data_IF_267985047456
#
_entry.id   IF_267985047456
#
_cell.length_a   1.000
_cell.length_b   1.000
_cell.length_c   1.000
_cell.angle_alpha   90.00
_cell.angle_beta   90.00
_cell.angle_gamma   90.00
#
_symmetry.space_group_name_H-M   'P 1'
#
loop_
_entity.id
_entity.type
_entity.pdbx_description
1 polymer ?
#
# COMPACT_ATOMS: atom_id res chain seq x y z
N UNK A 1 -14.85 -20.14 25.92
CA UNK A 1 -13.30 -18.91 26.63
C UNK A 1 -12.20 -18.77 25.69
N UNK A 2 -11.84 -20.02 24.96
CA UNK A 2 -11.12 -20.06 23.66
C UNK A 2 -11.21 -19.12 22.80
N UNK A 3 -12.34 -18.93 21.77
CA UNK A 3 -11.96 -18.35 20.86
C UNK A 3 -12.16 -16.81 21.02
N UNK A 4 -12.57 -16.15 22.28
CA UNK A 4 -12.53 -14.76 22.42
C UNK A 4 -10.65 -14.34 22.58
N UNK A 5 -10.33 -15.29 23.15
CA UNK A 5 -9.35 -15.31 23.42
C UNK A 5 -8.01 -14.83 22.50
N UNK A 6 -8.28 -16.56 21.46
CA UNK A 6 -8.09 -16.13 19.77
C UNK A 6 -8.24 -15.12 19.52
N UNK A 7 -9.27 -14.33 19.29
CA UNK A 7 -9.74 -13.17 18.83
C UNK A 7 -9.13 -12.13 19.38
N UNK A 8 -9.11 -11.60 20.50
CA UNK A 8 -8.02 -10.36 21.28
C UNK A 8 -6.24 -10.67 20.78
N UNK A 9 -5.77 -12.21 20.68
CA UNK A 9 -4.34 -12.10 20.56
C UNK A 9 -4.24 -12.02 18.85
N UNK A 10 -5.25 -12.07 18.17
CA UNK A 10 -5.56 -11.80 16.73
C UNK A 10 -5.50 -10.34 16.29
N UNK A 11 -6.10 -9.77 17.14
CA UNK A 11 -6.61 -8.29 16.95
C UNK A 11 -5.16 -7.64 17.51
N UNK A 12 -4.81 -8.08 19.00
CA UNK A 12 -3.64 -6.97 19.35
C UNK A 12 -2.61 -7.71 18.25
N UNK A 13 -2.18 -8.74 17.80
CA UNK A 13 -1.33 -8.88 17.06
C UNK A 13 -1.08 -8.10 15.47
N UNK A 14 -2.30 -8.05 15.16
CA UNK A 14 -2.38 -7.00 13.88
C UNK A 14 -2.30 -5.33 14.37
N UNK A 15 -2.33 -5.14 15.25
CA UNK A 15 -1.76 -3.60 16.02
C UNK A 15 -0.43 -3.41 16.18
N UNK A 16 -0.31 -4.53 17.14
CA UNK A 16 1.55 -4.60 17.17
C UNK A 16 2.12 -4.45 16.08
N UNK A 17 2.02 -5.11 14.67
CA UNK A 17 2.51 -5.03 13.56
C UNK A 17 2.95 -3.78 12.65
N UNK A 18 2.40 -2.38 12.95
CA UNK A 18 2.84 -1.36 12.57
C UNK A 18 4.29 -1.17 13.32
N UNK A 19 3.41 -0.70 14.96
CA UNK A 19 4.67 -0.51 15.74
C UNK A 19 6.31 -1.35 15.41
N UNK A 20 6.31 -2.52 15.38
CA UNK A 20 6.86 -3.47 15.12
C UNK A 20 7.77 -3.00 14.21
N UNK A 21 7.15 -2.90 12.89
CA UNK A 21 7.84 -2.69 11.83
C UNK A 21 8.17 -1.46 11.40
N UNK A 22 7.35 -0.52 12.25
CA UNK A 22 8.02 0.91 11.72
C UNK A 22 9.16 1.55 12.85
N UNK A 23 9.07 0.62 14.03
CA UNK A 23 10.06 0.60 15.29
C UNK A 23 11.27 0.29 14.63
N UNK A 24 11.49 -0.67 14.27
CA UNK A 24 12.51 -1.81 13.20
C UNK A 24 13.45 -1.14 12.44
N UNK A 25 12.74 -0.87 11.71
CA UNK A 25 12.97 0.36 10.41
C UNK A 25 13.58 1.81 11.00
N UNK A 26 13.09 2.44 11.64
CA UNK A 26 13.57 3.34 12.60
C UNK A 26 14.91 3.14 13.04
N UNK A 27 14.75 2.27 14.35
CA UNK A 27 15.83 2.05 14.80
C UNK A 27 17.02 1.36 14.17
N UNK A 28 16.96 0.56 13.23
CA UNK A 28 18.07 0.31 12.19
C UNK A 28 18.84 1.17 11.40
N UNK A 29 18.41 3.01 11.36
CA UNK A 29 18.94 3.70 10.65
C UNK A 29 18.93 4.60 12.03
N UNK A 30 18.96 4.48 12.86
CA UNK A 30 18.95 6.14 13.95
C UNK A 30 20.55 6.30 13.89
N UNK A 31 21.67 5.48 14.05
CA UNK A 31 22.98 6.30 14.09
C UNK A 31 23.41 6.62 12.56
N UNK A 32 22.65 6.83 11.46
CA UNK A 32 22.90 7.41 10.45
C UNK A 32 22.54 9.35 10.07
N UNK A 33 23.50 9.56 9.74
CA UNK A 33 23.61 10.87 9.44
C UNK A 33 22.72 11.35 8.24
N UNK A 34 21.64 12.55 8.96
CA UNK A 34 20.56 12.67 8.05
C UNK A 34 21.35 13.05 6.40
N UNK A 35 22.01 13.66 6.24
CA UNK A 35 22.64 13.91 4.87
C UNK A 35 22.86 12.53 3.79
N UNK A 36 23.00 11.08 4.64
CA UNK A 36 23.28 9.86 3.80
C UNK A 36 21.86 9.20 4.10
N UNK A 37 21.44 9.56 2.86
CA UNK A 37 20.17 9.22 2.47
C UNK A 37 20.16 7.66 2.14
N UNK A 38 21.16 7.20 1.12
CA UNK A 38 21.84 6.23 0.64
C UNK A 38 21.75 4.96 2.02
N UNK A 39 22.53 5.06 2.75
CA UNK A 39 23.25 4.29 3.93
C UNK A 39 21.65 4.43 4.14
N UNK A 40 20.71 5.41 4.72
CA UNK A 40 19.05 5.32 6.03
C UNK A 40 18.93 4.43 4.92
N UNK A 41 18.39 4.37 3.72
CA UNK A 41 17.71 3.58 2.81
C UNK A 41 18.02 1.74 3.09
N UNK A 42 18.79 1.81 3.33
CA UNK A 42 19.80 0.54 3.06
C UNK A 42 19.91 -0.18 4.55
N UNK A 43 19.78 0.88 5.43
CA UNK A 43 19.48 0.22 7.44
C UNK A 43 18.24 0.30 7.01
N UNK A 44 17.16 0.72 6.69
CA UNK A 44 15.95 0.62 7.21
C UNK A 44 15.40 -1.07 5.87
N UNK A 45 16.22 -0.54 4.85
CA UNK A 45 15.54 -2.15 4.71
C UNK A 45 15.96 -3.11 5.45
N UNK A 46 16.90 -3.42 6.06
CA UNK A 46 17.61 -4.39 6.98
C UNK A 46 16.70 -4.42 7.88
N UNK A 47 16.05 -3.36 8.57
CA UNK A 47 15.24 -3.11 9.65
C UNK A 47 13.87 -3.59 9.53
N UNK A 48 13.34 -3.51 8.00
CA UNK A 48 12.03 -4.07 7.27
C UNK A 48 12.14 -5.44 7.12
N UNK A 49 12.87 -5.84 7.01
CA UNK A 49 13.53 -7.04 6.39
C UNK A 49 13.26 -8.38 7.77
N UNK A 50 14.29 -7.69 8.72
CA UNK A 50 13.88 -8.66 9.68
C UNK A 50 12.38 -8.29 10.16
N UNK A 51 11.82 -7.17 10.64
CA UNK A 51 10.27 -7.21 10.49
C UNK A 51 9.89 -8.09 10.42
N UNK A 52 9.87 -8.11 8.86
CA UNK A 52 8.98 -8.54 8.40
C UNK A 52 9.26 -10.50 8.53
N UNK A 53 10.21 -10.81 8.33
CA UNK A 53 10.67 -12.21 8.73
C UNK A 53 9.90 -12.54 10.35
N UNK A 54 10.28 -11.69 11.47
CA UNK A 54 9.97 -11.67 12.72
C UNK A 54 8.54 -11.79 12.76
N UNK A 55 7.67 -10.85 12.04
CA UNK A 55 6.29 -10.56 12.08
C UNK A 55 5.74 -11.85 11.14
N UNK A 56 6.12 -12.72 10.22
CA UNK A 56 5.75 -13.56 9.59
C UNK A 56 6.13 -15.04 10.56
N UNK A 57 6.93 -15.58 11.20
CA UNK A 57 7.24 -16.06 11.94
C UNK A 57 6.06 -15.90 12.75
N UNK A 58 5.53 -15.12 13.54
CA UNK A 58 4.69 -15.32 14.72
C UNK A 58 2.87 -15.20 13.96
N UNK A 59 3.23 -14.68 12.88
CA UNK A 59 1.53 -15.12 12.07
C UNK A 59 1.15 -16.14 11.90
N UNK A 60 2.42 -17.39 11.30
CA UNK A 60 2.02 -18.75 11.34
C UNK A 60 1.48 -19.41 12.39
N UNK A 61 1.15 -18.71 13.60
CA UNK A 61 0.89 -18.95 14.48
C UNK A 61 -0.53 -19.54 14.68
N UNK A 62 -1.50 -18.62 13.74
CA UNK A 62 -2.69 -18.74 13.19
C UNK A 62 -3.33 -19.01 11.78
N UNK A 63 -1.83 -19.96 11.44
CA UNK A 63 -1.93 -20.78 10.06
C UNK A 63 -2.93 -21.92 10.15
N UNK A 64 -4.24 -22.19 9.16
CA UNK A 64 -4.66 -23.00 9.29
C UNK A 64 -3.97 -24.56 9.38
N UNK A 65 -4.41 -25.71 9.67
CA UNK A 65 -3.18 -27.22 9.67
C UNK A 65 -3.41 -27.50 8.06
N UNK A 66 -4.24 -26.72 7.55
CA UNK A 66 -4.62 -27.63 5.81
C UNK A 66 -4.00 -26.72 4.79
N UNK A 67 -3.23 -25.63 5.13
CA UNK A 67 -2.54 -24.72 4.52
C UNK A 67 -1.03 -24.73 5.19
N UNK A 68 -0.42 -24.31 3.87
CA UNK A 68 0.82 -24.14 3.80
C UNK A 68 0.76 -23.03 4.06
N UNK A 69 2.66 -22.62 4.52
CA UNK A 69 3.08 -21.22 5.36
C UNK A 69 3.17 -20.44 4.21
N UNK A 70 3.16 -20.55 2.94
CA UNK A 70 3.22 -19.73 1.42
C UNK A 70 1.56 -19.50 0.88
N UNK A 71 0.78 -20.70 0.74
CA UNK A 71 -0.20 -20.48 1.01
C UNK A 71 -0.99 -19.58 1.84
N UNK A 72 -1.18 -19.26 2.84
CA UNK A 72 -1.31 -18.57 4.05
C UNK A 72 -0.81 -17.06 3.52
N UNK A 73 0.16 -16.67 3.13
CA UNK A 73 0.26 -15.09 2.96
C UNK A 73 0.07 -15.04 1.62
N UNK A 74 -0.80 -16.14 0.58
CA UNK A 74 -0.94 -15.48 -0.49
C UNK A 74 0.29 -15.93 -1.88
N UNK A 75 1.14 -16.26 -1.01
CA UNK A 75 2.39 -16.80 -2.58
C UNK A 75 1.92 -18.06 -2.78
N UNK A 76 1.19 -18.14 -4.06
CA UNK A 76 0.73 -19.08 -4.75
C UNK A 76 1.24 -18.62 -6.58
N UNK A 77 1.20 -20.23 -6.95
CA UNK A 77 1.38 -20.49 -8.46
C UNK A 77 0.29 -20.49 -9.41
N UNK A 78 -0.90 -21.24 -8.62
CA UNK A 78 -2.29 -21.13 -9.65
C UNK A 78 -3.02 -19.32 -10.12
N UNK A 79 -3.20 -19.19 -10.94
CA UNK A 79 -3.64 -17.62 -10.89
C UNK A 79 -2.96 -16.82 -10.92
N UNK A 80 -1.73 -17.08 -10.65
CA UNK A 80 -0.62 -16.42 -10.34
C UNK A 80 -0.15 -15.18 -11.43
N UNK A 81 -0.29 -15.09 -12.77
CA UNK A 81 -0.67 -14.88 -13.80
C UNK A 81 -2.04 -13.97 -14.22
N UNK A 82 -2.81 -14.06 -14.01
CA UNK A 82 -3.68 -13.14 -13.63
C UNK A 82 -3.90 -12.41 -12.55
N UNK A 83 -3.31 -12.53 -11.39
CA UNK A 83 -3.31 -12.24 -10.04
C UNK A 83 -1.91 -10.73 -10.15
N UNK A 84 -0.77 -10.77 -11.37
CA UNK A 84 -0.04 -9.58 -12.05
C UNK A 84 -1.05 -8.67 -12.74
N UNK A 85 -1.76 -9.24 -13.78
CA UNK A 85 -2.68 -8.27 -14.78
C UNK A 85 -3.64 -7.54 -14.31
N UNK A 86 -5.01 -8.59 -14.01
CA UNK A 86 -6.29 -8.06 -14.07
C UNK A 86 -6.14 -6.88 -13.12
N UNK A 87 -6.00 -6.94 -11.42
CA UNK A 87 -5.88 -6.15 -10.93
C UNK A 87 -5.04 -4.78 -11.10
N UNK A 88 -4.02 -5.30 -11.39
CA UNK A 88 -3.24 -3.92 -12.40
C UNK A 88 -3.56 -3.33 -12.77
N UNK A 89 -4.33 -3.91 -13.91
CA UNK A 89 -5.11 -3.33 -15.43
C UNK A 89 -6.10 -2.63 -14.58
N UNK A 90 -6.63 -3.21 -13.64
CA UNK A 90 -8.44 -2.52 -12.87
C UNK A 90 -7.88 -1.14 -12.06
N UNK A 91 -6.09 -1.19 -11.67
CA UNK A 91 -6.06 -0.36 -11.14
C UNK A 91 -5.47 1.00 -12.16
N UNK A 92 -4.64 0.79 -13.06
CA UNK A 92 -4.78 1.52 -14.28
C UNK A 92 -5.66 2.35 -14.73
N UNK A 93 -6.97 1.82 -15.18
CA UNK A 93 -7.76 2.43 -15.45
C UNK A 93 -8.63 3.93 -14.64
N UNK A 94 -8.36 3.29 -13.34
CA UNK A 94 -8.74 3.93 -12.26
C UNK A 94 -7.99 5.42 -12.53
N UNK A 95 -6.57 5.45 -12.43
CA UNK A 95 -5.73 6.41 -13.17
C UNK A 95 -5.81 6.89 -14.60
N UNK A 96 -6.94 6.44 -15.30
CA UNK A 96 -6.98 7.44 -16.31
C UNK A 96 -6.92 8.59 -16.55
N UNK A 97 -7.74 9.42 -15.54
CA UNK A 97 -7.27 11.13 -15.58
C UNK A 97 -5.68 11.26 -15.37
N UNK A 98 -5.14 11.06 -14.18
CA UNK A 98 -3.76 11.20 -13.70
C UNK A 98 -2.88 11.21 -15.31
N UNK A 99 -2.69 9.87 -15.76
CA UNK A 99 -2.06 9.45 -17.19
C UNK A 99 -2.67 10.59 -18.20
N UNK A 100 -3.68 10.92 -18.27
CA UNK A 100 -3.64 12.47 -19.31
C UNK A 100 -3.30 13.58 -18.83
N UNK A 101 -3.27 13.73 -17.39
CA UNK A 101 -2.81 14.91 -16.94
C UNK A 101 -1.37 15.03 -17.48
N UNK A 102 -0.47 13.96 -17.10
CA UNK A 102 0.71 14.20 -17.76
C UNK A 102 1.35 14.10 -18.94
N UNK A 103 0.61 13.58 -19.69
CA UNK A 103 0.83 13.75 -21.18
C UNK A 103 0.89 15.14 -21.49
N UNK A 104 -0.40 16.06 -20.69
CA UNK A 104 -0.56 17.62 -21.28
C UNK A 104 0.70 18.49 -20.53
N UNK A 105 1.22 17.80 -19.39
CA UNK A 105 1.78 18.96 -18.69
C UNK A 105 3.69 18.44 -19.02
N UNK A 106 4.27 17.52 -19.68
CA UNK A 106 5.13 16.77 -19.70
C UNK A 106 5.59 16.31 -18.32
N UNK A 107 7.03 15.48 -18.34
CA UNK A 107 7.80 15.18 -17.51
C UNK A 107 8.05 16.08 -16.34
N UNK A 108 8.33 16.09 -15.69
CA UNK A 108 9.02 17.01 -14.55
C UNK A 108 10.60 17.42 -15.00
N UNK A 109 11.11 18.56 -15.00
CA UNK A 109 12.35 18.73 -15.62
C UNK A 109 13.38 18.07 -14.94
N UNK A 110 14.34 17.55 -16.12
CA UNK A 110 15.20 16.94 -15.60
C UNK A 110 16.33 16.98 -14.55
N UNK A 111 16.34 18.25 -14.19
CA UNK A 111 16.60 18.89 -12.77
C UNK A 111 16.47 18.21 -11.57
N UNK A 112 15.24 17.84 -11.61
CA UNK A 112 14.74 17.16 -10.20
C UNK A 112 14.94 15.56 -9.68
N UNK A 113 15.33 15.04 -10.76
CA UNK A 113 15.98 13.52 -10.35
C UNK A 113 16.86 12.87 -10.55
N UNK A 114 17.95 13.17 -9.74
CA UNK A 114 18.94 12.10 -9.83
C UNK A 114 18.51 10.49 -9.31
N UNK A 115 17.85 10.02 -9.44
CA UNK A 115 17.08 8.55 -9.42
C UNK A 115 18.15 7.12 -9.07
N UNK A 116 18.58 7.53 -8.22
CA UNK A 116 20.15 6.49 -7.39
C UNK A 116 19.06 5.26 -7.61
N UNK A 117 19.78 4.45 -8.22
CA UNK A 117 19.02 3.04 -8.45
C UNK A 117 18.91 2.36 -7.05
N UNK A 118 19.31 2.80 -6.15
CA UNK A 118 18.91 2.27 -4.40
C UNK A 118 17.21 3.47 -4.34
N UNK A 119 17.01 4.39 -4.78
CA UNK A 119 15.68 5.37 -4.72
C UNK A 119 14.51 4.13 -5.02
N UNK A 120 15.07 4.40 -6.88
CA UNK A 120 14.42 2.90 -7.26
C UNK A 120 13.72 1.90 -7.02
N UNK A 121 15.02 1.25 -6.56
CA UNK A 121 14.85 -0.29 -5.45
C UNK A 121 13.96 -0.15 -4.62
N UNK A 122 13.90 1.16 -3.60
CA UNK A 122 13.34 1.25 -2.61
C UNK A 122 11.61 1.65 -3.03
N UNK A 123 11.58 2.41 -3.91
CA UNK A 123 10.12 3.08 -4.65
C UNK A 123 9.38 1.64 -5.12
N UNK A 124 9.67 1.07 -5.96
CA UNK A 124 8.99 -0.34 -6.36
C UNK A 124 9.11 -1.63 -6.14
N UNK A 125 10.50 -1.81 -4.79
CA UNK A 125 11.00 -3.49 -5.38
C UNK A 125 10.46 -3.69 -3.58
N UNK A 126 11.49 -2.73 -2.89
CA UNK A 126 11.94 -3.23 -1.37
C UNK A 126 10.36 -2.67 -0.55
N UNK A 127 10.17 -1.31 -0.28
CA UNK A 127 9.42 -0.59 0.41
C UNK A 127 7.88 -1.78 -0.11
N UNK A 128 7.27 -1.58 -1.21
CA UNK A 128 5.98 -2.15 -1.73
C UNK A 128 5.82 -3.75 -1.26
N UNK A 129 7.19 -4.44 -1.39
CA UNK A 129 7.17 -5.85 -0.74
C UNK A 129 6.96 -5.79 0.24
N UNK A 130 7.59 -5.46 0.99
CA UNK A 130 7.86 -5.32 2.54
C UNK A 130 6.29 -4.85 3.36
N UNK A 131 5.97 -3.94 2.80
CA UNK A 131 4.73 -3.43 3.45
C UNK A 131 4.03 -4.19 3.32
N UNK A 132 3.38 -4.87 1.84
CA UNK A 132 2.53 -5.24 1.53
C UNK A 132 2.48 -7.23 2.23
N UNK A 133 3.45 -7.22 2.21
CA UNK A 133 4.14 -8.89 3.29
C UNK A 133 3.32 -8.51 4.81
N UNK A 134 3.58 -7.01 5.21
CA UNK A 134 3.18 -7.21 6.92
C UNK A 134 2.03 -6.74 7.41
N UNK A 135 1.86 -5.76 5.75
CA UNK A 135 0.22 -5.41 6.71
C UNK A 135 -0.93 -6.42 6.07
N UNK A 136 -0.62 -6.96 4.51
CA UNK A 136 -1.46 -7.69 4.17
C UNK A 136 -1.90 -9.15 4.65
N UNK A 137 -0.28 -9.98 4.35
CA UNK A 137 -0.52 -10.96 4.55
C UNK A 137 0.02 -11.55 6.10
N UNK A 138 0.34 -10.91 6.97
CA UNK A 138 0.20 -10.50 8.31
C UNK A 138 -0.63 -9.96 9.18
N UNK A 139 -0.80 -8.95 9.01
CA UNK A 139 -2.16 -8.15 9.91
C UNK A 139 -3.64 -8.44 9.46
N UNK A 140 -3.50 -7.56 8.42
CA UNK A 140 -4.85 -8.16 7.86
C UNK A 140 -5.26 -9.54 7.73
N UNK A 141 -4.38 -11.07 7.21
CA UNK A 141 -4.71 -11.96 7.33
C UNK A 141 -5.13 -12.60 8.57
N UNK A 142 -3.94 -12.37 9.69
CA UNK A 142 -3.99 -12.64 10.98
C UNK A 142 -5.97 -12.08 11.34
N UNK A 143 -5.98 -11.18 10.80
CA UNK A 143 -6.94 -10.75 11.31
C UNK A 143 -8.44 -11.33 10.92
N UNK A 144 -8.42 -11.65 9.76
CA UNK A 144 -9.93 -12.25 9.10
C UNK A 144 -9.83 -13.78 9.70
N UNK A 145 -8.70 -13.83 10.54
CA UNK A 145 -9.31 -15.64 11.61
C UNK A 145 -10.37 -15.26 12.23
N UNK A 146 -10.44 -13.86 13.22
CA UNK A 146 -11.08 -13.61 14.07
C UNK A 146 -12.53 -12.52 13.88
N UNK A 147 -12.36 -12.41 12.53
CA UNK A 147 -13.33 -11.68 12.26
C UNK A 147 -13.91 -11.51 10.93
N UNK A 148 -15.29 -10.78 10.50
CA UNK A 148 -15.69 -11.23 8.94
C UNK A 148 -14.41 -9.63 7.94
N UNK A 149 -14.65 -10.86 6.95
CA UNK A 149 -13.27 -10.10 5.70
C UNK A 149 -13.78 -8.70 6.09
N UNK A 150 -14.68 -8.32 6.00
CA UNK A 150 -15.78 -6.93 5.76
C UNK A 150 -15.05 -5.88 6.64
N UNK A 151 -14.74 -6.61 8.15
CA UNK A 151 -14.60 -5.95 9.09
C UNK A 151 -12.97 -5.40 8.72
N UNK A 152 -12.26 -6.37 8.81
CA UNK A 152 -11.00 -6.63 9.04
C UNK A 152 -10.53 -5.44 7.82
N UNK A 153 -10.85 -5.41 6.59
CA UNK A 153 -10.54 -4.63 5.15
C UNK A 153 -10.57 -3.82 5.50
N UNK A 154 -11.47 -2.87 6.48
CA UNK A 154 -12.10 -1.35 6.92
C UNK A 154 -11.18 -1.24 7.95
N UNK A 155 -10.39 -2.22 9.20
CA UNK A 155 -10.26 -1.67 10.27
C UNK A 155 -8.64 -1.84 9.91
N UNK A 156 -8.16 -3.08 9.42
CA UNK A 156 -6.35 -3.28 9.18
C UNK A 156 -5.98 -2.27 8.84
N UNK A 157 -6.26 -0.83 7.67
CA UNK A 157 -5.19 -0.19 6.68
C UNK A 157 -5.35 1.19 8.12
N UNK A 158 -6.32 1.19 8.77
CA UNK A 158 -6.31 2.26 10.00
C UNK A 158 -4.89 2.21 10.83
N UNK A 159 -4.04 1.09 10.94
CA UNK A 159 -2.98 0.99 11.40
C UNK A 159 -1.59 1.59 10.60
N UNK A 160 -2.11 0.92 9.34
CA UNK A 160 -1.02 1.34 8.36
C UNK A 160 -1.38 2.89 7.67
N UNK A 161 -2.11 3.48 7.55
CA UNK A 161 -2.16 5.04 7.72
C UNK A 161 -2.18 5.96 8.96
N UNK A 162 -2.32 5.51 10.53
CA UNK A 162 -1.55 6.16 11.22
C UNK A 162 -0.43 6.02 11.45
N UNK A 163 0.45 5.24 10.98
CA UNK A 163 1.78 4.83 10.71
C UNK A 163 2.70 6.28 10.29
N UNK A 164 1.78 6.90 9.37
CA UNK A 164 2.44 8.38 8.65
C UNK A 164 2.07 9.61 9.32
N UNK A 165 1.23 9.03 10.73
CA UNK A 165 0.50 10.27 11.21
C UNK A 165 2.69 11.23 11.98
N UNK A 166 3.37 10.44 11.92
CA UNK A 166 4.79 10.82 12.61
C UNK A 166 5.25 11.86 11.22
N UNK A 167 5.32 12.02 10.49
CA UNK A 167 4.95 13.29 9.29
C UNK A 167 4.53 14.42 10.02
N UNK A 168 3.23 14.48 10.86
CA UNK A 168 2.82 15.93 11.39
C UNK A 168 3.86 16.38 12.66
N UNK A 169 4.77 15.36 13.55
CA UNK A 169 5.42 15.59 14.18
C UNK A 169 6.71 16.28 13.42
N UNK A 170 7.03 15.94 12.24
CA UNK A 170 8.39 16.55 11.51
C UNK A 170 7.74 18.07 11.09
N UNK A 171 6.78 17.95 10.13
CA UNK A 171 5.70 19.35 9.35
C UNK A 171 5.87 20.35 11.00
N UNK A 172 5.61 19.87 12.04
CA UNK A 172 6.02 21.16 13.10
C UNK A 172 7.29 21.44 13.80
N UNK A 173 8.11 20.70 14.04
CA UNK A 173 9.39 21.05 14.25
C UNK A 173 10.40 21.89 12.69
N UNK A 174 9.84 21.84 11.79
CA UNK A 174 9.79 22.69 10.51
C UNK A 174 8.62 23.66 10.49
N UNK A 175 8.44 24.43 11.85
CA UNK A 175 7.69 25.29 12.08
C UNK A 175 6.36 25.49 11.19
N UNK A 176 5.52 24.57 10.39
CA UNK A 176 4.42 25.19 9.51
C UNK A 176 3.18 25.14 10.52
N UNK A 177 2.45 25.45 10.18
CA UNK A 177 1.15 25.99 10.96
C UNK A 177 0.36 24.75 10.93
N UNK A 178 -0.65 24.26 11.93
CA UNK A 178 -1.27 23.30 12.50
C UNK A 178 -2.38 23.03 10.85
N UNK A 179 -3.03 24.15 10.45
CA UNK A 179 -3.53 23.80 9.39
C UNK A 179 -3.34 23.81 8.32
N UNK A 180 -1.68 23.54 8.33
CA UNK A 180 -1.10 23.25 6.43
C UNK A 180 -1.07 22.07 7.13
N UNK A 181 -0.66 21.45 8.34
CA UNK A 181 -0.18 20.44 8.90
C UNK A 181 -1.09 19.36 8.38
N UNK A 182 -2.50 19.54 9.32
CA UNK A 182 -4.03 18.82 9.21
C UNK A 182 -4.28 18.87 7.80
N UNK A 183 -4.31 19.94 6.79
CA UNK A 183 -4.68 19.52 5.41
C UNK A 183 -3.90 18.35 4.86
N UNK A 184 -2.40 19.11 4.82
CA UNK A 184 -1.32 18.11 4.22
C UNK A 184 -1.33 16.27 5.04
N UNK A 185 -1.32 16.27 6.31
CA UNK A 185 -0.71 15.33 6.76
C UNK A 185 -2.06 14.35 6.68
N UNK A 186 -3.52 14.95 6.68
CA UNK A 186 -4.81 14.42 7.03
C UNK A 186 -4.83 13.78 5.53
N UNK A 187 -4.51 14.35 4.43
CA UNK A 187 -5.07 14.20 3.40
C UNK A 187 -3.93 12.93 3.01
N UNK A 188 -2.89 13.02 3.27
CA UNK A 188 -1.94 11.65 3.03
C UNK A 188 -2.05 10.60 3.70
N UNK A 189 -2.84 10.67 4.87
CA UNK A 189 -3.39 9.72 5.86
C UNK A 189 -4.26 9.20 5.43
N UNK A 190 -5.24 9.81 5.12
CA UNK A 190 -6.87 9.72 4.63
C UNK A 190 -6.75 8.83 3.17
N UNK A 191 -6.04 9.34 2.16
CA UNK A 191 -5.27 8.60 0.75
C UNK A 191 -4.46 7.36 1.02
N UNK A 192 -3.40 7.60 1.75
CA UNK A 192 -3.14 5.89 2.90
C UNK A 192 -4.18 5.18 3.06
N UNK A 193 -4.81 5.21 4.27
CA UNK A 193 -6.21 4.43 4.27
C UNK A 193 -6.91 3.97 3.26
N UNK A 194 -7.46 4.63 2.16
CA UNK A 194 -8.16 4.86 1.14
C UNK A 194 -7.65 3.31 0.41
N UNK A 195 -5.93 3.80 -0.05
CA UNK A 195 -4.92 3.11 -0.45
C UNK A 195 -4.86 1.57 -0.15
N UNK A 196 -5.01 1.96 1.24
CA UNK A 196 -5.11 0.87 2.17
C UNK A 196 -6.05 -0.35 2.34
N UNK A 197 -7.25 0.18 2.35
CA UNK A 197 -8.55 -0.20 2.03
C UNK A 197 -8.60 -1.41 0.63
N UNK A 198 -8.44 -0.08 -0.50
CA UNK A 198 -8.34 -1.04 -1.79
C UNK A 198 -7.60 -1.93 -2.10
N UNK A 199 -5.92 -2.03 -1.60
CA UNK A 199 -5.27 -3.13 -1.78
C UNK A 199 -5.35 -4.17 -1.09
N UNK A 200 -6.14 -3.84 -0.05
CA UNK A 200 -7.03 -5.08 1.08
C UNK A 200 -8.05 -5.93 0.38
N UNK A 201 -8.83 -4.89 -0.36
CA UNK A 201 -9.69 -5.92 -1.45
C UNK A 201 -9.58 -6.78 -2.19
N UNK A 202 -8.21 -6.18 -3.02
CA UNK A 202 -7.88 -6.87 -4.04
C UNK A 202 -7.22 -8.22 -3.28
N UNK A 203 -6.13 -8.19 -2.18
CA UNK A 203 -5.58 -9.21 -1.54
C UNK A 203 -6.62 -9.92 -1.08
N UNK A 204 -7.79 -9.98 -0.52
CA UNK A 204 -8.62 -10.91 -0.07
C UNK A 204 -9.58 -11.58 -1.24
N UNK A 205 -9.69 -11.06 -2.23
CA UNK A 205 -10.68 -11.16 -3.38
C UNK A 205 -9.56 -12.25 -4.12
N UNK A 206 -8.42 -11.99 -4.40
CA UNK A 206 -7.34 -12.64 -5.24
C UNK A 206 -6.45 -13.75 -4.45
N UNK A 207 -6.56 -13.37 -3.36
CA UNK A 207 -5.86 -14.15 -1.96
C UNK A 207 -3.98 -14.71 -2.81
N UNK A 208 -3.85 -13.27 -3.48
CA UNK A 208 -2.25 -13.16 -3.64
C UNK A 208 -1.75 -12.01 -3.59
N UNK A 209 -0.30 -12.02 -3.12
CA UNK A 209 0.50 -10.99 -2.45
C UNK A 209 0.86 -10.76 -3.87
N UNK A 210 1.42 -11.35 -4.85
CA UNK A 210 1.45 -10.44 -6.13
C UNK A 210 0.48 -9.32 -6.65
N UNK A 211 -0.56 -10.05 -6.46
CA UNK A 211 -1.43 -9.07 -7.16
C UNK A 211 -1.49 -7.47 -6.20
N UNK A 212 -1.62 -7.70 -4.51
CA UNK A 212 -1.41 -6.48 -3.90
C UNK A 212 0.10 -5.84 -4.16
N UNK A 213 0.84 -6.10 -4.02
CA UNK A 213 2.15 -5.81 -4.84
C UNK A 213 2.27 -5.16 -5.74
N UNK A 214 1.72 -5.83 -6.85
CA UNK A 214 1.83 -4.79 -8.12
C UNK A 214 0.91 -3.14 -8.32
N UNK A 215 -0.16 -3.75 -7.61
CA UNK A 215 -1.07 -2.74 -7.36
C UNK A 215 -0.26 -1.64 -6.73
N UNK A 216 0.41 -1.78 -5.61
CA UNK A 216 1.55 -0.38 -4.61
C UNK A 216 2.52 -0.15 -5.80
N UNK A 217 2.99 -1.17 -6.34
CA UNK A 217 4.13 -0.25 -7.40
C UNK A 217 3.65 0.47 -8.31
N UNK A 218 2.23 -0.30 -8.87
CA UNK A 218 1.60 0.82 -9.91
C UNK A 218 1.49 2.42 -9.00
N UNK A 219 0.61 1.98 -8.19
CA UNK A 219 -0.09 3.69 -7.57
C UNK A 219 1.67 4.51 -6.66
N UNK A 220 2.68 3.77 -6.69
CA UNK A 220 4.13 4.62 -5.88
C UNK A 220 4.53 4.98 -7.49
N UNK A 221 4.37 4.48 -8.24
CA UNK A 221 4.55 4.86 -9.94
C UNK A 221 3.74 5.97 -10.07
N UNK A 222 2.40 6.38 -9.89
CA UNK A 222 1.81 7.50 -10.48
C UNK A 222 1.40 8.21 -9.43
N UNK A 223 1.85 8.04 -8.13
CA UNK A 223 1.91 9.26 -6.73
C UNK A 223 0.43 9.53 -6.69
N UNK A 224 0.43 10.54 -6.05
CA UNK A 224 -1.03 11.29 -5.63
C UNK A 224 -0.97 12.36 -6.89
N UNK A 225 -2.78 12.24 -7.48
CA UNK A 225 -3.26 13.18 -8.47
C UNK A 225 -2.90 14.79 -7.62
N UNK A 226 -2.17 15.32 -8.62
CA UNK A 226 -1.98 16.63 -8.16
C UNK A 226 -2.90 17.70 -9.13
N UNK A 227 -4.22 17.90 -8.66
CA UNK A 227 -5.27 18.12 -9.34
C UNK A 227 -4.77 19.85 -9.99
N UNK A 228 -3.95 20.41 -9.03
CA UNK A 228 -3.50 22.00 -9.09
C UNK A 228 -2.60 21.73 -10.59
N UNK A 229 -2.04 21.04 -11.11
CA UNK A 229 -1.76 20.78 -12.51
C UNK A 229 -2.77 20.75 -13.73
N UNK A 230 -3.78 20.69 -13.32
CA UNK A 230 -4.88 21.37 -14.02
C UNK A 230 -5.18 22.60 -14.43
N UNK A 231 -4.36 23.36 -13.50
CA UNK A 231 -4.14 25.21 -13.96
C UNK A 231 -3.20 25.29 -15.07
N UNK A 232 -2.29 24.58 -15.20
CA UNK A 232 -0.93 24.39 -16.76
C UNK A 232 -1.74 24.11 -18.15
N UNK A 233 -3.15 23.73 -17.84
CA UNK A 233 -3.69 22.64 -19.21
C UNK A 233 -4.72 23.67 -19.42
N UNK A 234 -4.55 23.75 -21.08
CA UNK A 234 -5.27 24.86 -21.92
C UNK A 234 -7.02 24.59 -21.74
N UNK A 235 -8.00 25.76 -21.72
CA UNK A 235 -8.99 25.25 -20.95
C UNK A 235 -9.93 23.39 -21.76
N UNK A 236 -9.81 23.26 -23.09
CA UNK A 236 -10.18 22.69 -23.98
C UNK A 236 -9.56 20.78 -23.19
N UNK A 237 -8.13 20.82 -23.56
CA UNK A 237 -7.59 19.80 -22.69
C UNK A 237 -7.81 19.59 -21.04
N UNK A 238 -8.20 20.52 -20.42
CA UNK A 238 -8.83 20.29 -19.39
C UNK A 238 -9.78 19.52 -18.92
N UNK A 239 -11.02 20.01 -19.45
CA UNK A 239 -12.59 19.59 -19.59
C UNK A 239 -12.02 17.83 -19.85
N UNK A 240 -11.18 17.72 -21.52
CA UNK A 240 -11.24 16.26 -21.61
C UNK A 240 -10.14 15.63 -20.03
N UNK A 241 -9.00 15.87 -19.61
CA UNK A 241 -8.52 15.20 -18.29
C UNK A 241 -9.68 15.46 -17.25
N UNK A 242 -10.72 16.32 -17.42
CA UNK A 242 -11.81 15.82 -16.31
C UNK A 242 -12.63 14.61 -16.57
N UNK A 243 -12.81 14.66 -17.92
CA UNK A 243 -13.43 13.75 -18.37
C UNK A 243 -13.02 12.11 -18.12
N UNK A 244 -11.47 11.90 -18.35
CA UNK A 244 -11.08 11.13 -18.07
C UNK A 244 -10.90 10.35 -16.78
N UNK A 245 -10.54 11.66 -15.65
CA UNK A 245 -10.73 11.35 -14.20
C UNK A 245 -12.23 10.60 -13.91
N UNK A 246 -13.45 11.09 -14.74
CA UNK A 246 -14.66 10.74 -14.33
C UNK A 246 -14.91 9.07 -15.40
N UNK A 247 -14.47 9.15 -16.77
CA UNK A 247 -14.68 7.44 -17.31
C UNK A 247 -13.91 6.57 -16.28
N UNK A 248 -12.19 7.06 -16.23
CA UNK A 248 -11.59 6.39 -15.00
C UNK A 248 -11.89 5.37 -13.84
N UNK A 249 -12.76 6.65 -13.45
CA UNK A 249 -13.50 6.34 -12.14
C UNK A 249 -14.62 5.26 -12.32
N UNK A 250 -15.47 5.62 -13.38
CA UNK A 250 -16.52 4.77 -14.02
C UNK A 250 -16.77 3.67 -14.45
N UNK A 251 -15.32 3.34 -15.10
CA UNK A 251 -14.75 1.96 -15.31
C UNK A 251 -13.84 1.40 -14.94
N UNK A 252 -13.63 2.07 -13.89
CA UNK A 252 -12.95 1.09 -12.53
C UNK A 252 -13.95 0.90 -12.30
N UNK A 253 -15.33 1.33 -11.48
CA UNK A 253 -16.39 0.86 -10.63
C UNK A 253 -17.27 -0.04 -11.49
N UNK A 254 -17.39 -0.40 -12.23
CA UNK A 254 -17.84 -1.66 -13.79
C UNK A 254 -17.01 -2.78 -13.54
N UNK A 255 -15.29 -2.62 -13.60
CA UNK A 255 -14.57 -3.46 -14.31
C UNK A 255 -13.95 -4.36 -12.48
N UNK A 256 -14.08 -3.50 -11.74
CA UNK A 256 -13.39 -3.94 -10.27
C UNK A 256 -13.56 -5.37 -9.74
N UNK A 257 -15.16 -5.86 -9.84
CA UNK A 257 -16.06 -6.79 -9.41
C UNK A 257 -15.15 -7.90 -10.22
N UNK A 258 -15.68 -7.82 -11.55
CA UNK A 258 -15.28 -8.33 -12.84
C UNK A 258 -13.74 -9.09 -12.40
N UNK A 259 -12.91 -8.15 -12.68
CA UNK A 259 -11.51 -8.56 -12.43
C UNK A 259 -11.32 -8.57 -11.38
N UNK A 260 -11.68 -8.73 -10.52
CA UNK A 260 -11.08 -9.37 -8.81
C UNK A 260 -12.34 -10.93 -8.77
N UNK A 261 -12.91 -10.79 -9.22
CA UNK A 261 -13.16 -12.59 -9.22
C UNK A 261 -12.40 -13.70 -8.73
N UNK A 262 -12.82 -14.55 -7.27
CA UNK A 262 -11.74 -15.03 -6.87
C UNK A 262 -11.34 -16.80 -7.84
N UNK A 263 -12.85 -16.93 -8.61
CA UNK A 263 -12.32 -17.89 -9.55
C UNK A 263 -11.09 -17.60 -10.43
N UNK A 264 -11.13 -16.51 -10.84
CA UNK A 264 -10.24 -16.14 -12.36
C UNK A 264 -8.45 -16.33 -11.78
N UNK A 265 -8.54 -16.71 -10.17
CA UNK A 265 -7.38 -16.65 -9.31
C UNK A 265 -7.40 -18.05 -9.00
N UNK A 266 -7.87 -19.37 -9.55
CA UNK A 266 -8.17 -20.38 -8.85
C UNK A 266 -8.52 -19.92 -7.60
N UNK A 267 -8.76 -19.36 -7.14
CA UNK A 267 -9.44 -18.76 -5.27
C UNK A 267 -10.15 -20.03 -5.21
N UNK A 268 -9.91 -21.04 -4.45
CA UNK A 268 -11.31 -21.61 -3.53
C UNK A 268 -11.59 -21.57 -2.69
N UNK A 269 -11.02 -20.80 -2.04
CA UNK A 269 -11.54 -20.28 -0.06
C UNK A 269 -12.18 -18.88 -0.51
#
# INVERSE_FOLDING_TARGET
MSEWTECHSSVTYALLVPVVYVGLTRLSSYDVPHWDRHRTILRRFVGASFASILLSIVALRWKPENQSALEFFGLRRPGLFLALILPTSVTAVLFLGPWCLSLFVGPPSDDDEEDSFVMLLRNYLLAPLTEELVFRCCALRVMTMCMPWTKACLISPLSFAFAHCHHALEKKRLGYNWQDILCTVGFQVGFCYLFGVYVSLIYLRTRHLMAAFMCHVFCNFMGFPDISLLKLVDRKKRSFVILCFVIGVLLWISLFLPFTEPWLYENKV
#
